data_IF_701587315684
#
_entry.id   IF_701587315684
#
_cell.length_a   1.000
_cell.length_b   1.000
_cell.length_c   1.000
_cell.angle_alpha   90.00
_cell.angle_beta   90.00
_cell.angle_gamma   90.00
#
_symmetry.space_group_name_H-M   'P 1'
#
loop_
_entity.id
_entity.type
_entity.pdbx_description
1 polymer ?
#
# COMPACT_ATOMS: atom_id res chain seq x y z
N UNK A 1 55.88 9.84 6.05
CA UNK A 1 55.67 9.23 7.50
C UNK A 1 53.94 9.74 7.31
N UNK A 2 52.83 8.64 7.63
CA UNK A 2 51.44 8.43 7.51
C UNK A 2 50.86 9.81 8.81
N UNK A 3 49.77 10.30 8.61
CA UNK A 3 48.69 10.54 9.34
C UNK A 3 47.23 11.06 8.53
N UNK A 4 46.89 9.97 8.57
CA UNK A 4 45.25 10.24 7.95
C UNK A 4 44.10 10.36 9.17
N UNK A 5 42.95 11.61 9.08
CA UNK A 5 42.15 11.97 9.93
C UNK A 5 41.05 12.50 9.08
N UNK A 6 40.30 11.86 8.24
CA UNK A 6 39.11 12.25 7.74
C UNK A 6 37.72 12.24 9.14
N UNK A 7 37.55 13.17 9.29
CA UNK A 7 35.87 13.22 10.17
C UNK A 7 34.73 14.31 9.88
N UNK A 8 34.20 12.80 9.01
CA UNK A 8 32.68 12.86 9.02
C UNK A 8 31.85 14.41 8.55
N UNK A 9 31.44 14.24 7.51
CA UNK A 9 30.23 14.71 6.88
C UNK A 9 29.13 14.32 6.93
N UNK A 10 28.02 14.64 8.23
CA UNK A 10 26.78 14.33 8.65
C UNK A 10 25.71 14.96 7.86
N UNK A 11 25.45 13.99 6.80
CA UNK A 11 24.23 14.14 5.52
C UNK A 11 23.83 12.54 5.47
N UNK A 12 22.45 13.15 5.58
CA UNK A 12 21.90 12.40 4.34
C UNK A 12 20.88 10.86 5.85
N UNK A 13 20.01 12.56 6.69
CA UNK A 13 18.71 11.83 7.24
C UNK A 13 17.85 12.62 6.26
N UNK A 14 17.33 11.85 5.14
CA UNK A 14 16.65 12.92 4.33
C UNK A 14 16.00 11.66 3.38
N UNK A 15 15.30 10.62 2.82
CA UNK A 15 14.35 10.17 2.44
C UNK A 15 15.17 9.75 1.00
N UNK A 16 15.48 8.48 1.47
CA UNK A 16 15.53 7.31 0.25
C UNK A 16 14.55 6.96 0.37
N UNK A 17 13.39 6.79 -0.56
CA UNK A 17 12.32 5.58 -0.95
C UNK A 17 13.21 4.83 -1.96
N UNK A 18 13.77 3.83 -1.32
CA UNK A 18 14.09 2.69 -2.49
C UNK A 18 13.16 2.44 -3.58
N UNK A 19 13.57 2.43 -4.64
CA UNK A 19 12.63 2.10 -5.51
C UNK A 19 13.03 0.23 -5.89
N UNK A 20 11.48 -0.11 -6.06
CA UNK A 20 11.43 -1.57 -6.07
C UNK A 20 12.67 -1.92 -7.63
N UNK A 21 13.99 -2.94 -6.95
CA UNK A 21 14.60 -3.52 -8.00
C UNK A 21 14.05 -4.74 -7.94
N UNK A 22 13.50 -5.71 -8.55
CA UNK A 22 13.16 -6.94 -8.60
C UNK A 22 14.71 -7.78 -8.37
N UNK A 23 14.29 -8.82 -7.57
CA UNK A 23 15.46 -9.41 -6.91
C UNK A 23 15.15 -10.86 -7.80
N UNK A 24 16.69 -10.97 -9.19
CA UNK A 24 17.24 -12.20 -9.29
C UNK A 24 18.17 -12.33 -8.10
N UNK A 25 18.13 -13.44 -7.65
CA UNK A 25 19.04 -14.26 -6.55
C UNK A 25 20.38 -13.76 -6.20
N UNK A 26 20.86 -13.98 -5.20
CA UNK A 26 22.54 -13.92 -4.59
C UNK A 26 23.50 -12.70 -4.69
N UNK A 27 23.30 -12.40 -3.68
CA UNK A 27 24.62 -11.78 -2.41
C UNK A 27 24.44 -12.28 -1.09
N UNK A 28 25.37 -12.24 -0.59
CA UNK A 28 25.46 -12.46 1.15
C UNK A 28 25.81 -11.38 1.83
N UNK A 29 24.82 -10.77 2.43
CA UNK A 29 24.83 -9.27 3.74
C UNK A 29 24.03 -10.23 4.98
N UNK A 30 24.90 -9.81 5.95
CA UNK A 30 23.74 -10.55 7.20
C UNK A 30 22.65 -10.17 7.39
N UNK A 31 20.97 -10.70 6.77
CA UNK A 31 20.08 -10.00 7.39
C UNK A 31 19.62 -10.56 8.50
N UNK A 32 19.53 -9.50 9.24
CA UNK A 32 18.72 -9.59 10.44
C UNK A 32 17.26 -10.05 9.62
N UNK A 33 16.82 -11.16 9.95
CA UNK A 33 15.71 -12.31 9.06
C UNK A 33 14.19 -10.99 9.34
N UNK A 34 13.98 -10.79 8.45
CA UNK A 34 12.46 -9.91 8.82
C UNK A 34 11.67 -10.64 9.95
N UNK A 35 10.91 -10.15 11.23
CA UNK A 35 10.32 -11.02 11.89
C UNK A 35 9.29 -11.71 11.29
N UNK A 36 9.11 -13.40 11.35
CA UNK A 36 8.49 -14.42 10.84
C UNK A 36 7.16 -14.41 11.35
N UNK A 37 6.52 -13.21 12.78
CA UNK A 37 5.86 -12.88 13.26
C UNK A 37 5.24 -11.30 13.16
N UNK A 38 5.44 -11.16 11.84
CA UNK A 38 4.79 -9.82 11.58
C UNK A 38 3.24 -10.18 11.21
N UNK A 39 2.08 -9.50 11.96
CA UNK A 39 1.14 -9.86 11.72
C UNK A 39 0.14 -8.35 12.12
N UNK A 40 -0.32 -8.22 10.77
CA UNK A 40 -1.45 -7.07 10.28
C UNK A 40 -2.35 -6.89 11.58
N UNK A 41 -1.93 -6.05 12.38
CA UNK A 41 -2.48 -6.06 14.14
C UNK A 41 -3.73 -4.32 13.34
N UNK A 42 -4.93 -4.61 13.80
CA UNK A 42 -5.35 -3.19 13.99
C UNK A 42 -4.92 -2.14 14.68
N UNK A 43 -4.29 -0.92 13.95
CA UNK A 43 -3.98 0.00 14.16
C UNK A 43 -4.79 0.78 14.92
N UNK A 44 -4.93 1.49 16.25
CA UNK A 44 -6.06 2.81 16.25
C UNK A 44 -5.60 4.31 15.40
N UNK A 45 -6.50 4.61 15.07
CA UNK A 45 -5.77 6.25 14.54
C UNK A 45 -5.03 6.99 15.84
N UNK A 46 -4.33 8.00 15.15
CA UNK A 46 -3.36 8.68 16.07
C UNK A 46 -3.66 10.12 15.53
N UNK A 47 -3.66 11.15 16.53
CA UNK A 47 -3.95 12.27 16.01
C UNK A 47 -2.42 12.92 15.55
N UNK A 48 -1.81 14.22 15.07
CA UNK A 48 -0.71 14.81 15.00
C UNK A 48 0.20 14.84 16.68
N UNK A 49 -0.66 14.82 17.60
CA UNK A 49 -0.14 14.78 18.99
C UNK A 49 0.48 13.37 19.46
N UNK A 50 0.21 12.73 18.68
CA UNK A 50 0.23 11.08 19.41
C UNK A 50 -1.48 10.57 19.74
N UNK A 51 -2.17 11.36 20.14
CA UNK A 51 -3.51 10.80 20.89
C UNK A 51 -4.22 9.82 20.58
N UNK A 52 -4.66 8.69 20.80
CA UNK A 52 -5.84 7.94 20.25
C UNK A 52 -6.53 9.02 19.69
N UNK A 53 -7.72 8.58 18.37
CA UNK A 53 -8.82 9.35 17.54
C UNK A 53 -9.50 8.26 17.57
N UNK A 54 -11.28 8.31 18.75
CA UNK A 54 -11.70 7.82 18.23
C UNK A 54 -12.47 8.18 16.96
N UNK A 55 -12.73 6.90 15.87
CA UNK A 55 -12.78 7.10 14.45
C UNK A 55 -14.67 7.17 15.26
N UNK A 56 -15.56 7.97 14.82
CA UNK A 56 -16.94 7.81 14.95
C UNK A 56 -17.36 6.59 13.76
N UNK A 57 -18.36 5.70 14.14
CA UNK A 57 -18.55 4.33 13.34
C UNK A 57 -19.63 5.19 11.96
N UNK A 58 -18.45 4.94 11.00
CA UNK A 58 -18.44 4.79 9.08
C UNK A 58 -20.22 4.54 9.22
N UNK A 59 -20.39 4.89 7.90
CA UNK A 59 -22.21 4.12 7.39
C UNK A 59 -21.71 2.86 7.44
N UNK A 60 -23.08 2.09 7.27
CA UNK A 60 -23.18 1.27 6.64
C UNK A 60 -22.76 0.85 5.32
N UNK A 61 -21.63 0.18 4.17
CA UNK A 61 -21.26 -0.14 3.20
C UNK A 61 -22.81 -0.38 2.68
N UNK A 62 -23.04 0.62 1.50
CA UNK A 62 -24.29 0.10 0.65
C UNK A 62 -23.95 -1.32 -0.16
N UNK A 63 -24.61 -2.14 -0.36
CA UNK A 63 -24.36 -3.44 -1.69
C UNK A 63 -24.25 -2.46 -2.56
N UNK A 64 -23.07 -3.24 -3.70
CA UNK A 64 -23.16 -2.77 -5.25
C UNK A 64 -24.26 -3.07 -5.48
N UNK A 65 -24.56 -4.61 -5.55
CA UNK A 65 -25.95 -4.74 -5.90
C UNK A 65 -27.60 -4.01 -6.02
N UNK A 66 -27.16 -3.20 -4.94
CA UNK A 66 -28.52 -2.35 -4.40
C UNK A 66 -29.82 -3.12 -4.07
N UNK A 67 -30.91 -3.50 -4.58
CA UNK A 67 -31.86 -4.31 -4.87
C UNK A 67 -32.18 -5.30 -5.51
N UNK A 68 -31.22 -5.33 -6.58
CA UNK A 68 -31.05 -6.51 -7.68
C UNK A 68 -32.32 -5.85 -8.54
N UNK A 69 -32.90 -5.05 -8.91
CA UNK A 69 -33.48 -4.70 -10.23
C UNK A 69 -33.30 -4.23 -11.28
N UNK A 70 -32.47 -3.54 -11.03
CA UNK A 70 -31.61 -2.68 -11.92
C UNK A 70 -31.27 -3.68 -13.67
N UNK A 71 -31.92 -3.10 -14.63
CA UNK A 71 -31.52 -3.86 -15.74
C UNK A 71 -30.56 -2.75 -16.57
N UNK A 72 -29.00 -3.23 -16.64
CA UNK A 72 -28.11 -2.55 -17.02
C UNK A 72 -28.11 -2.79 -18.38
N UNK A 73 -27.63 -2.40 -19.95
CA UNK A 73 -26.71 -2.70 -21.09
C UNK A 73 -26.08 -3.00 -20.45
N UNK A 74 -25.04 -4.05 -21.51
CA UNK A 74 -23.53 -4.24 -21.57
C UNK A 74 -22.77 -2.76 -21.14
N UNK A 75 -21.86 -2.95 -21.11
CA UNK A 75 -21.02 -1.86 -20.58
C UNK A 75 -19.43 -2.36 -20.52
N UNK A 76 -18.31 -1.74 -21.12
CA UNK A 76 -17.28 -1.74 -20.61
C UNK A 76 -17.10 -0.83 -19.93
N UNK A 77 -16.44 -0.98 -18.94
CA UNK A 77 -15.59 0.00 -17.66
C UNK A 77 -13.90 -0.37 -17.70
N UNK A 78 -13.57 0.54 -18.28
CA UNK A 78 -11.75 1.01 -17.90
C UNK A 78 -11.32 1.11 -16.86
N UNK A 79 -10.29 0.62 -16.54
CA UNK A 79 -9.62 1.46 -15.15
C UNK A 79 -8.27 1.97 -15.57
N UNK A 80 -7.56 3.00 -14.66
CA UNK A 80 -6.76 4.01 -15.49
C UNK A 80 -6.25 3.90 -13.85
N UNK A 81 -5.10 4.05 -13.85
CA UNK A 81 -3.56 3.97 -12.69
C UNK A 81 -2.57 3.12 -12.97
N UNK A 82 -1.44 4.01 -12.05
CA UNK A 82 0.01 3.04 -11.87
C UNK A 82 -0.59 1.40 -11.48
N UNK A 83 -0.71 0.95 -12.89
CA UNK A 83 -0.76 -0.49 -12.93
C UNK A 83 0.93 -1.28 -13.07
N UNK A 84 1.55 -0.55 -12.79
CA UNK A 84 3.22 -1.03 -13.43
C UNK A 84 4.12 0.57 -12.48
N UNK A 85 5.30 -0.59 -12.55
CA UNK A 85 6.21 0.64 -11.33
C UNK A 85 6.09 0.36 -9.87
N UNK A 86 6.55 2.08 -9.25
CA UNK A 86 6.86 1.80 -7.85
C UNK A 86 5.48 2.01 -7.56
N UNK A 87 4.58 2.61 -7.81
CA UNK A 87 3.20 3.00 -7.39
C UNK A 87 2.61 1.56 -7.99
N UNK A 88 2.95 0.80 -8.22
CA UNK A 88 1.78 -0.66 -8.71
C UNK A 88 1.35 -1.35 -7.67
N UNK A 89 1.15 -1.33 -6.63
CA UNK A 89 0.27 -1.55 -5.38
C UNK A 89 -1.08 -0.56 -5.30
N UNK A 90 -0.45 0.37 -5.20
CA UNK A 90 -1.91 1.71 -5.10
C UNK A 90 -2.90 1.05 -6.46
N UNK A 91 -2.08 0.89 -7.72
CA UNK A 91 -3.35 0.78 -8.70
C UNK A 91 -4.03 -0.38 -8.93
N UNK A 92 -3.24 -1.43 -7.94
CA UNK A 92 -3.36 -3.05 -7.88
C UNK A 92 -4.73 -3.40 -7.18
N UNK A 93 -4.61 -2.67 -5.47
CA UNK A 93 -5.67 -2.35 -4.57
C UNK A 93 -7.12 -1.28 -5.70
N UNK A 94 -7.13 -0.66 -6.38
CA UNK A 94 -7.55 0.29 -7.05
C UNK A 94 -8.87 -0.88 -8.19
N UNK A 95 -8.15 -1.49 -9.08
CA UNK A 95 -8.20 -2.24 -9.26
C UNK A 95 -9.31 -3.26 -9.18
N UNK A 96 -8.83 -4.23 -7.98
CA UNK A 96 -9.43 -5.24 -7.64
C UNK A 96 -10.04 -4.52 -6.72
N UNK A 97 -10.73 -3.81 -5.84
CA UNK A 97 -11.66 -3.15 -5.24
C UNK A 97 -12.57 -3.01 -6.41
N UNK A 98 -12.44 -2.45 -7.81
CA UNK A 98 -13.52 -1.81 -9.05
C UNK A 98 -14.05 -3.12 -9.29
N UNK A 99 -13.60 -4.10 -9.46
CA UNK A 99 -13.74 -5.69 -9.82
C UNK A 99 -14.51 -6.05 -8.84
N UNK A 100 -14.28 -6.32 -7.53
CA UNK A 100 -15.12 -6.75 -6.41
C UNK A 100 -16.76 -5.90 -6.70
N UNK A 101 -16.56 -4.49 -6.67
CA UNK A 101 -17.65 -3.74 -7.00
C UNK A 101 -18.86 -4.57 -7.88
N UNK A 102 -18.05 -4.63 -9.30
CA UNK A 102 -18.81 -5.28 -10.12
C UNK A 102 -19.18 -6.58 -10.55
N UNK A 103 -18.66 -7.02 -9.73
CA UNK A 103 -18.62 -8.90 -9.54
C UNK A 103 -19.77 -8.87 -8.61
N UNK A 104 -19.97 -8.03 -7.43
CA UNK A 104 -21.39 -7.45 -6.69
C UNK A 104 -22.03 -6.79 -7.08
N UNK A 105 -22.43 -6.48 -8.01
CA UNK A 105 -23.45 -5.94 -8.91
C UNK A 105 -23.79 -6.84 -9.92
N UNK A 106 -23.34 -7.87 -10.60
CA UNK A 106 -23.66 -8.63 -11.26
C UNK A 106 -23.76 -10.28 -10.53
N UNK A 107 -23.83 -10.35 -9.62
CA UNK A 107 -23.61 -11.79 -8.40
C UNK A 107 -25.99 -12.06 -8.78
#
# INVERSE_FOLDING_TARGET
>A
MAAAAAVALLAVAGCTQSAPTENSATDSAAETAAPTNLQIVAQMPIDGDGNEVKLAAGAVPVSPAGNGTATCPPLTIAMAGPLTGADAPFGGNVRDGAQLAVDQHNA
#
